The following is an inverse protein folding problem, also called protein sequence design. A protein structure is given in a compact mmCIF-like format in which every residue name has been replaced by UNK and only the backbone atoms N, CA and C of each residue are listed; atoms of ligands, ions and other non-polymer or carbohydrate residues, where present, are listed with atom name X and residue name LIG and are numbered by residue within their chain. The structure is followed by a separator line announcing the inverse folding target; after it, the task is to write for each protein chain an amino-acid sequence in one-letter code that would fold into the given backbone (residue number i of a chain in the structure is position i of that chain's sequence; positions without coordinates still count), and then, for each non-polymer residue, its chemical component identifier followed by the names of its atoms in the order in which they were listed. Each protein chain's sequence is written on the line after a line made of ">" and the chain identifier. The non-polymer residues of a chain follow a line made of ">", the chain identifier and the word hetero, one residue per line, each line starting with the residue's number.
data_IF_447891644499
#
_entry.id   IF_447891644499
#
_cell.length_a   1.000
_cell.length_b   1.000
_cell.length_c   1.000
_cell.angle_alpha   90.00
_cell.angle_beta   90.00
_cell.angle_gamma   90.00
#
_symmetry.space_group_name_H-M   'P 1'
#
loop_
_entity.id
_entity.type
_entity.pdbx_description
1 polymer ?
#
# COMPACT_ATOMS: atom_id res chain seq x y z
N UNK A 1 -3.00 -15.37 -24.20
CA UNK A 1 -2.10 -14.48 -23.75
C UNK A 1 -1.87 -12.88 -24.43
N UNK A 2 -2.10 -12.48 -25.55
CA UNK A 2 -2.47 -11.36 -26.02
C UNK A 2 -3.85 -10.47 -25.29
N UNK A 3 -4.57 -11.45 -25.38
CA UNK A 3 -6.01 -10.73 -24.25
C UNK A 3 -5.80 -10.20 -23.13
N UNK A 4 -5.03 -10.59 -22.30
CA UNK A 4 -4.52 -10.61 -21.10
C UNK A 4 -3.47 -9.37 -21.20
N UNK A 5 -2.67 -9.17 -21.77
CA UNK A 5 -2.01 -7.94 -22.52
C UNK A 5 -2.40 -6.59 -22.43
N UNK A 6 -4.10 -6.62 -23.24
CA UNK A 6 -4.58 -5.20 -23.78
C UNK A 6 -5.50 -5.24 -22.77
N UNK A 7 -5.64 -5.48 -21.60
CA UNK A 7 -6.76 -5.47 -20.76
C UNK A 7 -6.22 -4.23 -19.67
N UNK A 8 -7.06 -3.53 -18.91
CA UNK A 8 -7.17 -2.48 -17.97
C UNK A 8 -6.20 -3.16 -16.86
N UNK A 9 -5.64 -3.02 -16.32
CA UNK A 9 -4.70 -3.20 -15.14
C UNK A 9 -5.23 -3.84 -14.05
N UNK A 10 -6.49 -3.43 -13.12
CA UNK A 10 -7.42 -3.96 -12.36
C UNK A 10 -8.11 -5.09 -12.55
N UNK A 11 -8.74 -5.45 -14.01
CA UNK A 11 -9.26 -6.12 -14.51
C UNK A 11 -8.15 -7.84 -14.98
N UNK A 12 -6.41 -7.49 -15.31
CA UNK A 12 -5.79 -8.35 -15.82
C UNK A 12 -5.67 -9.44 -15.15
N UNK A 13 -6.26 -9.98 -13.44
CA UNK A 13 -6.26 -10.77 -12.80
C UNK A 13 -7.38 -11.37 -12.94
N UNK A 14 -8.50 -11.04 -12.99
CA UNK A 14 -9.75 -12.10 -13.59
C UNK A 14 -9.91 -12.18 -14.76
N UNK A 15 -9.57 -11.26 -15.88
CA UNK A 15 -9.04 -12.01 -17.14
C UNK A 15 -7.85 -12.98 -17.44
N UNK A 16 -6.95 -13.49 -16.30
CA UNK A 16 -5.89 -14.63 -16.00
C UNK A 16 -6.91 -15.53 -15.65
N UNK A 17 -7.26 -15.56 -14.26
CA UNK A 17 -8.16 -16.52 -13.99
C UNK A 17 -9.33 -17.04 -15.10
N UNK A 18 -9.87 -16.29 -16.03
CA UNK A 18 -10.83 -16.92 -17.12
C UNK A 18 -10.31 -17.68 -18.08
N UNK A 19 -9.01 -17.95 -18.03
CA UNK A 19 -7.97 -18.84 -18.47
C UNK A 19 -7.99 -19.90 -17.89
N UNK A 20 -8.42 -20.39 -16.71
CA UNK A 20 -8.55 -21.46 -15.79
C UNK A 20 -9.29 -22.19 -15.36
N UNK A 21 -9.62 -23.71 -14.81
CA UNK A 21 -10.71 -24.33 -14.30
C UNK A 21 -11.37 -23.67 -13.36
N UNK A 22 -12.73 -23.54 -13.15
CA UNK A 22 -13.17 -22.91 -11.88
C UNK A 22 -13.34 -21.22 -11.86
N UNK A 23 -13.28 -20.58 -12.89
CA UNK A 23 -12.72 -19.31 -12.94
C UNK A 23 -13.86 -18.51 -11.66
N UNK A 24 -15.39 -18.96 -11.73
CA UNK A 24 -16.08 -17.96 -10.38
C UNK A 24 -15.52 -18.43 -9.53
N UNK A 25 -14.87 -19.77 -8.79
CA UNK A 25 -14.83 -19.99 -7.57
C UNK A 25 -13.47 -19.01 -7.16
N UNK A 26 -12.56 -19.21 -8.18
CA UNK A 26 -11.61 -18.51 -8.23
C UNK A 26 -11.24 -16.68 -8.06
N UNK A 27 -12.16 -16.17 -9.00
CA UNK A 27 -12.59 -14.95 -8.76
C UNK A 27 -13.27 -13.82 -7.67
N UNK A 28 -14.02 -14.88 -6.91
CA UNK A 28 -14.82 -14.77 -5.31
C UNK A 28 -13.88 -15.04 -4.90
N UNK A 29 -12.72 -15.80 -4.60
CA UNK A 29 -11.66 -16.03 -4.19
C UNK A 29 -11.06 -14.96 -3.90
N UNK A 30 -10.70 -14.22 -5.06
CA UNK A 30 -9.82 -13.37 -5.29
C UNK A 30 -10.24 -12.36 -5.10
N UNK A 31 -11.55 -11.47 -5.16
CA UNK A 31 -12.10 -10.28 -4.91
C UNK A 31 -12.20 -10.24 -2.91
N UNK A 32 -12.33 -11.49 -2.44
CA UNK A 32 -12.32 -11.35 -0.87
C UNK A 32 -11.05 -11.42 -0.32
N UNK A 33 -9.89 -11.86 -0.79
CA UNK A 33 -8.38 -11.76 -0.66
C UNK A 33 -8.01 -10.31 -0.88
N UNK A 34 -8.43 -9.73 -1.79
CA UNK A 34 -8.13 -8.21 -1.82
C UNK A 34 -9.29 -7.60 -1.03
N UNK A 35 -9.90 -7.85 -0.71
CA UNK A 35 -10.79 -6.62 0.11
C UNK A 35 -9.87 -7.22 2.13
N UNK A 36 -9.50 -8.61 2.32
CA UNK A 36 -8.88 -8.66 3.47
C UNK A 36 -7.67 -8.14 3.34
N UNK A 37 -6.53 -8.33 2.59
CA UNK A 37 -5.29 -8.10 2.26
C UNK A 37 -5.27 -6.22 2.34
N UNK A 38 -6.22 -5.64 1.80
CA UNK A 38 -6.67 -4.00 1.67
C UNK A 38 -7.05 -3.59 3.28
N UNK A 39 -8.03 -4.11 3.45
CA UNK A 39 -8.47 -3.57 4.96
C UNK A 39 -7.24 -4.31 6.45
N UNK A 40 -6.77 -5.28 6.36
CA UNK A 40 -5.57 -5.28 7.18
C UNK A 40 -4.12 -4.36 6.61
N UNK A 41 -3.94 -4.09 5.63
CA UNK A 41 -2.42 -3.13 5.23
C UNK A 41 -3.37 -1.85 5.75
N UNK A 42 -4.21 -1.16 5.49
CA UNK A 42 -4.71 -0.11 5.77
C UNK A 42 -4.88 0.06 7.24
N UNK A 43 -5.05 -0.90 8.28
CA UNK A 43 -4.83 -1.31 9.88
C UNK A 43 -3.09 -1.01 10.17
N UNK A 44 -2.29 -1.52 9.46
CA UNK A 44 -1.22 -1.73 9.44
C UNK A 44 -0.37 -0.36 9.15
N UNK A 45 -1.29 0.21 8.58
CA UNK A 45 -0.51 2.05 7.60
C UNK A 45 -0.71 3.05 8.80
N UNK A 46 -2.21 3.01 9.08
CA UNK A 46 -2.48 3.95 9.72
C UNK A 46 -2.07 3.93 11.17
N UNK A 47 -2.09 2.92 11.79
CA UNK A 47 -1.16 2.71 13.30
C UNK A 47 0.11 3.35 12.88
N UNK A 48 1.05 2.89 11.99
CA UNK A 48 2.24 3.41 11.60
C UNK A 48 2.42 5.12 11.40
N UNK A 49 1.18 5.58 10.75
CA UNK A 49 1.12 6.82 10.97
C UNK A 49 0.95 7.96 12.23
N UNK A 50 -0.08 7.16 12.29
CA UNK A 50 -0.49 7.23 14.17
C UNK A 50 0.78 7.53 15.16
N UNK A 51 1.75 7.00 15.22
CA UNK A 51 2.60 6.29 15.91
C UNK A 51 3.94 7.29 15.83
N UNK A 52 3.73 7.73 14.11
CA UNK A 52 5.13 8.56 14.15
C UNK A 52 4.60 10.49 14.41
N UNK A 53 3.47 10.29 14.25
CA UNK A 53 2.50 11.69 14.95
C UNK A 53 2.13 12.15 16.22
N UNK A 54 2.26 10.93 16.70
CA UNK A 54 2.49 10.87 18.41
C UNK A 54 3.33 10.93 18.72
N UNK A 55 4.57 11.37 17.99
CA UNK A 55 6.19 11.53 18.59
C UNK A 55 6.50 9.98 18.60
N UNK A 56 6.24 8.70 18.67
CA UNK A 56 6.41 8.13 19.08
C UNK A 56 6.17 7.33 19.95
N UNK A 57 4.99 7.61 20.75
CA UNK A 57 4.12 6.97 21.69
C UNK A 57 3.15 5.97 21.03
N UNK A 58 3.51 4.92 21.40
CA UNK A 58 2.69 3.26 20.61
C UNK A 58 0.98 3.62 21.38
N UNK A 59 0.65 4.02 22.76
CA UNK A 59 -0.77 4.22 23.31
C UNK A 59 -1.42 5.91 22.36
N UNK A 60 -1.12 5.84 21.35
CA UNK A 60 -1.96 6.96 20.42
C UNK A 60 -3.36 6.71 20.71
N UNK A 61 -4.00 8.02 20.86
CA UNK A 61 -5.44 8.39 21.28
C UNK A 61 -6.16 7.60 20.19
N UNK A 62 -7.28 6.89 20.21
CA UNK A 62 -8.43 6.08 19.22
C UNK A 62 -8.71 7.25 18.15
N UNK A 63 -8.92 8.39 18.37
CA UNK A 63 -9.67 8.94 17.80
C UNK A 63 -8.48 9.64 16.36
N UNK A 64 -7.26 9.90 16.93
CA UNK A 64 -5.88 10.24 15.99
C UNK A 64 -5.73 8.84 14.86
N UNK A 65 -6.00 7.96 15.51
CA UNK A 65 -5.79 6.79 14.30
C UNK A 65 -7.03 6.43 13.49
N UNK A 66 -8.37 7.02 13.92
CA UNK A 66 -9.37 7.02 13.32
C UNK A 66 -9.36 8.00 11.81
N UNK A 67 -8.81 9.11 12.25
CA UNK A 67 -8.48 10.20 11.39
C UNK A 67 -7.82 9.63 10.51
N UNK A 68 -6.39 9.43 10.90
CA UNK A 68 -5.52 9.24 9.83
C UNK A 68 -6.25 7.77 8.49
N UNK A 69 -6.77 6.76 9.52
CA UNK A 69 -7.14 5.89 8.50
C UNK A 69 -8.61 6.00 7.57
N UNK A 70 -9.31 7.46 8.24
CA UNK A 70 -10.33 8.04 7.17
C UNK A 70 -9.46 8.70 5.79
N UNK A 71 -8.69 9.74 6.71
CA UNK A 71 -7.91 10.68 5.62
C UNK A 71 -7.33 9.56 4.31
N UNK A 72 -6.42 8.71 4.67
CA UNK A 72 -6.34 7.88 3.57
C UNK A 72 -6.80 7.79 3.15
N UNK A 73 -7.95 6.84 2.76
CA UNK A 73 -9.17 6.47 1.92
C UNK A 73 -9.41 7.68 1.63
N UNK A 74 -9.55 8.65 2.22
CA UNK A 74 -10.00 10.09 1.33
C UNK A 74 -9.67 10.47 -0.01
N UNK A 75 -8.14 10.13 0.54
CA UNK A 75 -6.86 10.69 -0.58
C UNK A 75 -6.86 9.77 -1.67
N UNK A 76 -7.29 8.45 -1.78
CA UNK A 76 -7.66 7.45 -2.63
C UNK A 76 -8.82 8.00 -3.39
N UNK A 77 -9.92 8.40 -2.83
CA UNK A 77 -11.17 8.22 -3.57
C UNK A 77 -11.02 9.60 -3.96
N UNK A 78 -10.05 10.85 -4.14
CA UNK A 78 -10.00 11.82 -4.45
C UNK A 78 -9.08 11.55 -5.75
N UNK A 79 -7.88 11.21 -5.68
CA UNK A 79 -7.25 10.30 -6.74
C UNK A 79 -7.84 9.61 -7.58
N UNK A 80 -8.62 8.37 -7.76
CA UNK A 80 -9.78 8.10 -8.32
C UNK A 80 -10.09 8.93 -9.38
N UNK A 81 -10.99 9.93 -8.36
CA UNK A 81 -12.27 10.69 -9.01
C UNK A 81 -11.61 11.61 -9.75
N UNK A 82 -10.41 12.37 -9.61
CA UNK A 82 -9.52 13.09 -10.08
C UNK A 82 -8.97 12.60 -11.72
N UNK A 83 -7.99 11.53 -11.47
CA UNK A 83 -7.35 10.76 -12.41
C UNK A 83 -7.28 9.51 -12.60
N UNK A 84 -7.93 8.76 -12.16
CA UNK A 84 -8.19 7.12 -12.01
C UNK A 84 -7.04 6.17 -11.47
N UNK A 85 -6.62 5.24 -11.99
CA UNK A 85 -5.75 4.44 -11.55
C UNK A 85 -4.40 4.95 -12.03
N UNK A 86 -4.33 6.33 -12.92
CA UNK A 86 -3.01 6.68 -13.38
C UNK A 86 -2.31 8.05 -12.34
N UNK A 87 -3.70 8.32 -11.95
CA UNK A 87 -2.82 9.51 -10.44
C UNK A 87 -2.60 8.39 -9.61
N UNK A 88 -3.46 7.76 -8.92
CA UNK A 88 -2.89 6.91 -7.92
C UNK A 88 -1.43 6.41 -8.54
N UNK A 89 -1.04 5.86 -9.06
CA UNK A 89 0.47 5.31 -9.49
C UNK A 89 1.27 6.46 -9.42
N UNK A 90 1.04 7.71 -10.17
CA UNK A 90 1.82 9.15 -10.61
C UNK A 90 1.93 9.19 -8.48
N UNK A 91 0.89 9.22 -7.99
CA UNK A 91 1.02 9.55 -6.66
C UNK A 91 2.23 8.79 -5.81
N UNK A 92 2.25 7.38 -5.73
CA UNK A 92 3.07 6.00 -5.23
C UNK A 92 4.35 6.72 -6.03
N UNK A 93 4.54 6.84 -7.31
CA UNK A 93 5.95 7.16 -7.88
C UNK A 93 6.35 8.38 -7.21
N UNK A 94 5.99 9.18 -7.08
CA UNK A 94 6.55 10.44 -7.05
C UNK A 94 6.54 10.47 -5.04
N UNK A 95 5.91 10.06 -4.54
CA UNK A 95 5.87 9.88 -3.03
C UNK A 95 7.16 9.10 -2.34
N UNK A 96 7.59 8.02 -2.64
CA UNK A 96 7.80 6.86 -2.73
C UNK A 96 9.54 6.98 -3.43
N UNK A 97 10.07 7.89 -4.11
CA UNK A 97 11.06 8.41 -5.14
C UNK A 97 11.90 9.22 -3.52
N UNK A 98 11.04 10.16 -3.15
CA UNK A 98 12.21 10.83 -1.90
C UNK A 98 12.04 9.84 -0.67
N UNK A 99 11.32 9.39 -0.69
CA UNK A 99 11.70 8.26 0.48
C UNK A 99 12.38 7.44 0.36
N UNK A 100 12.89 6.66 -0.82
CA UNK A 100 14.20 5.74 -0.87
C UNK A 100 15.31 6.20 -1.25
N UNK A 101 15.37 7.69 -1.05
CA UNK A 101 16.58 7.96 -0.25
C UNK A 101 17.00 8.28 0.96
N UNK A 102 15.71 8.32 2.01
CA UNK A 102 15.93 8.34 3.09
C UNK A 102 16.40 7.14 3.38
N UNK A 103 15.45 6.23 2.85
CA UNK A 103 15.76 4.43 2.83
C UNK A 103 17.31 4.21 3.15
N UNK A 104 17.88 4.69 1.68
CA UNK A 104 19.12 4.29 1.40
C UNK A 104 20.44 5.07 2.49
N UNK A 105 20.03 6.26 2.90
CA UNK A 105 20.35 6.57 4.05
C UNK A 105 20.38 5.93 5.00
N UNK A 106 19.21 5.63 5.48
CA UNK A 106 18.89 4.52 6.61
C UNK A 106 19.61 3.44 6.58
N UNK A 107 19.99 2.60 5.39
CA UNK A 107 20.35 1.49 5.50
C UNK A 107 22.18 1.73 5.82
N UNK A 108 22.42 2.69 5.22
CA UNK A 108 24.50 3.46 5.33
C UNK A 108 24.74 3.98 6.50
N UNK A 109 23.20 4.19 7.33
CA UNK A 109 23.42 4.48 9.01
C UNK A 109 23.59 3.47 9.80
N UNK A 110 22.60 2.05 9.05
CA UNK A 110 22.59 0.74 9.91
C UNK A 110 24.22 0.14 9.82
N UNK A 111 24.50 -0.04 8.46
CA UNK A 111 25.51 -0.30 8.52
C UNK A 111 26.68 0.15 9.00
N UNK A 112 27.11 1.51 9.28
CA UNK A 112 28.07 2.13 10.00
C UNK A 112 27.68 2.08 11.85
N UNK A 113 26.49 1.80 12.22
CA UNK A 113 26.60 1.61 13.41
C UNK A 113 26.37 0.13 13.73
N UNK A 114 26.39 -1.32 13.16
CA UNK A 114 26.90 -1.97 13.03
C UNK A 114 28.40 -2.47 13.11
N UNK A 115 29.03 -1.57 12.53
CA UNK A 115 30.72 -1.43 12.18
C UNK A 115 31.01 -0.75 12.92
N UNK A 116 30.88 0.03 13.95
CA UNK A 116 31.07 0.64 15.33
C UNK A 116 30.48 0.17 16.32
N UNK A 117 30.13 -1.33 16.71
CA UNK A 117 29.61 -2.08 17.56
C UNK A 117 30.89 -2.47 18.12
N UNK A 118 31.35 -2.53 19.16
CA UNK A 118 32.64 -2.94 20.02
C UNK A 118 32.23 -4.81 20.09
N UNK A 119 32.93 -5.54 19.39
CA UNK A 119 32.55 -7.25 19.34
C UNK A 119 32.36 -7.67 20.82
#
# INVERSE_FOLDING_TARGET
>A
LTAVADTALELKLFVMLENLPLTAITSFLGIVLVIVFFVTSSDSGSLVIDTITAGGKIDAPVPQRVFWAIFEGLIAIALLLGGGLAALQAAAVSTGFPFMIILLMACYAILRGLASEPR
#
